data_IF_887680143802
#
_entry.id   IF_887680143802
#
_cell.length_a   1.000
_cell.length_b   1.000
_cell.length_c   1.000
_cell.angle_alpha   90.00
_cell.angle_beta   90.00
_cell.angle_gamma   90.00
#
_symmetry.space_group_name_H-M   'P 1'
#
loop_
_entity.id
_entity.type
_entity.pdbx_description
1 polymer ?
#
# COMPACT_ATOMS: atom_id res chain seq x y z
N UNK A 1 -31.48 -15.87 -19.16
CA UNK A 1 -29.59 -15.93 -18.40
C UNK A 1 -29.88 -14.87 -17.36
N UNK A 2 -30.32 -14.63 -15.91
CA UNK A 2 -30.39 -14.15 -15.07
C UNK A 2 -28.42 -13.21 -15.11
N UNK A 3 -28.22 -12.17 -15.71
CA UNK A 3 -26.95 -11.16 -14.44
C UNK A 3 -27.74 -11.30 -13.27
N UNK A 4 -27.00 -11.09 -12.24
CA UNK A 4 -26.99 -11.05 -10.73
C UNK A 4 -25.61 -10.05 -11.14
N UNK A 5 -26.27 -8.59 -10.93
CA UNK A 5 -25.78 -7.34 -11.00
C UNK A 5 -25.00 -7.33 -9.61
N UNK A 6 -23.84 -7.78 -9.22
CA UNK A 6 -23.54 -7.60 -7.96
C UNK A 6 -23.84 -5.81 -7.31
N UNK A 7 -23.53 -5.27 -6.19
CA UNK A 7 -23.77 -3.83 -5.93
C UNK A 7 -22.64 -3.66 -6.34
N UNK A 8 -22.47 -2.02 -7.13
CA UNK A 8 -21.36 -1.41 -6.98
C UNK A 8 -20.39 -1.01 -5.84
N UNK A 9 -19.42 -2.09 -5.64
CA UNK A 9 -18.11 -1.73 -4.69
C UNK A 9 -17.71 -0.37 -4.25
N UNK A 10 -18.01 0.45 -3.56
CA UNK A 10 -18.27 2.29 -3.51
C UNK A 10 -16.64 2.44 -2.41
N UNK A 11 -15.83 2.44 -2.99
CA UNK A 11 -14.73 3.27 -2.14
C UNK A 11 -14.44 4.72 -1.90
N UNK A 12 -14.58 5.11 -0.75
CA UNK A 12 -13.90 6.41 -0.20
C UNK A 12 -12.82 6.68 -0.26
N UNK A 13 -11.77 7.24 -0.79
CA UNK A 13 -10.47 7.58 -0.84
C UNK A 13 -10.18 8.85 0.44
N UNK A 14 -9.03 8.54 0.61
CA UNK A 14 -8.86 9.82 1.81
C UNK A 14 -7.55 10.50 0.68
N UNK A 15 -7.27 11.63 1.29
CA UNK A 15 -6.40 12.55 0.05
C UNK A 15 -4.98 11.64 0.71
N UNK A 16 -4.25 11.36 -0.73
CA UNK A 16 -2.60 10.91 -0.59
C UNK A 16 -1.43 11.84 0.45
N UNK A 17 -1.19 10.75 1.13
CA UNK A 17 0.03 11.51 2.30
C UNK A 17 1.37 11.14 2.28
N UNK A 18 2.49 11.75 1.93
CA UNK A 18 3.70 11.65 1.88
C UNK A 18 4.05 11.21 3.28
N UNK A 19 4.20 10.14 3.60
CA UNK A 19 4.73 9.77 4.77
C UNK A 19 6.31 9.79 4.80
N UNK A 20 7.14 10.46 5.71
CA UNK A 20 8.69 10.08 5.52
C UNK A 20 9.23 9.36 6.42
N UNK A 21 10.43 8.89 6.04
CA UNK A 21 11.27 8.15 7.49
C UNK A 21 11.27 9.06 8.95
N UNK A 22 10.69 7.96 10.27
CA UNK A 22 11.00 8.93 11.10
C UNK A 22 12.26 9.48 11.96
N UNK A 23 13.35 8.71 11.51
CA UNK A 23 14.65 9.43 11.70
C UNK A 23 15.80 10.11 9.84
N UNK A 24 16.55 10.64 10.29
CA UNK A 24 17.02 11.21 9.03
C UNK A 24 18.04 9.94 8.30
N UNK A 25 18.16 9.60 7.05
CA UNK A 25 18.33 8.80 6.43
C UNK A 25 19.54 9.25 5.68
N UNK A 26 21.18 8.88 5.39
CA UNK A 26 21.79 9.08 4.63
C UNK A 26 21.27 9.46 3.50
N UNK A 27 21.70 10.62 2.97
CA UNK A 27 21.85 11.30 1.27
C UNK A 27 22.79 10.78 0.38
N UNK A 28 21.81 9.32 -0.22
CA UNK A 28 23.28 8.45 -1.01
C UNK A 28 22.13 8.40 -2.50
N UNK A 29 23.07 7.79 -3.54
CA UNK A 29 22.53 6.90 -4.76
C UNK A 29 23.08 6.25 -4.78
N UNK A 30 22.03 4.84 -4.83
CA UNK A 30 22.12 3.44 -4.95
C UNK A 30 22.27 2.73 -6.33
N UNK A 31 23.56 2.38 -6.64
CA UNK A 31 23.32 0.99 -7.62
C UNK A 31 22.37 -0.02 -7.90
N UNK A 32 21.59 0.16 -8.80
CA UNK A 32 20.31 -1.22 -9.22
C UNK A 32 21.57 -2.56 -9.34
N UNK A 33 21.39 -3.38 -9.01
CA UNK A 33 21.57 -4.53 -9.59
C UNK A 33 21.40 -5.08 -10.81
N UNK A 34 21.88 -6.07 -11.26
CA UNK A 34 21.29 -7.12 -12.35
C UNK A 34 19.90 -7.34 -12.66
N UNK A 35 19.89 -8.05 -11.46
CA UNK A 35 18.40 -8.66 -11.36
C UNK A 35 17.32 -7.65 -11.13
N UNK A 36 17.63 -5.93 -10.59
CA UNK A 36 17.10 -4.75 -10.09
C UNK A 36 16.62 -4.09 -11.40
N UNK A 37 17.75 -3.97 -12.35
CA UNK A 37 17.53 -3.21 -13.45
C UNK A 37 16.60 -4.18 -14.75
N UNK A 38 16.46 -5.31 -14.04
CA UNK A 38 15.81 -6.14 -15.63
C UNK A 38 14.33 -5.14 -15.74
N UNK A 39 14.00 -5.48 -17.19
CA UNK A 39 13.08 -4.72 -17.75
C UNK A 39 11.70 -5.33 -17.02
N UNK A 40 11.53 -6.53 -17.22
CA UNK A 40 10.46 -7.44 -16.27
C UNK A 40 10.28 -6.88 -14.62
N UNK A 41 11.25 -6.15 -14.44
CA UNK A 41 11.41 -5.74 -13.26
C UNK A 41 10.65 -4.36 -12.59
N UNK A 42 10.52 -3.77 -13.79
CA UNK A 42 9.68 -2.16 -14.35
C UNK A 42 8.06 -2.28 -13.78
N UNK A 43 7.53 -2.47 -13.23
CA UNK A 43 6.49 -2.61 -12.58
C UNK A 43 5.86 -2.06 -11.50
N UNK A 44 4.56 -1.91 -11.10
CA UNK A 44 4.37 -1.56 -9.94
C UNK A 44 3.52 -2.58 -9.39
N UNK A 45 4.09 -3.60 -8.24
CA UNK A 45 3.61 -4.17 -7.71
C UNK A 45 2.59 -3.79 -6.63
N UNK A 46 1.31 -4.64 -7.16
CA UNK A 46 0.39 -4.20 -6.36
C UNK A 46 -0.28 -5.79 -5.39
N UNK A 47 -0.43 -5.63 -4.01
CA UNK A 47 -1.32 -6.51 -3.32
C UNK A 47 -2.46 -6.16 -2.36
N UNK A 48 -3.11 -6.76 -2.20
CA UNK A 48 -4.46 -6.55 -0.71
C UNK A 48 -4.11 -7.49 0.02
N UNK A 49 -4.21 -7.19 1.48
CA UNK A 49 -3.99 -7.76 2.89
C UNK A 49 -5.69 -7.45 3.23
N UNK A 50 -6.17 -8.26 3.59
CA UNK A 50 -7.56 -8.56 4.07
C UNK A 50 -7.98 -9.11 5.35
N UNK A 51 -7.86 -8.05 6.25
CA UNK A 51 -7.92 -8.33 7.76
C UNK A 51 -9.63 -8.18 8.90
N UNK A 52 -9.99 -9.09 9.03
CA UNK A 52 -11.18 -9.03 9.67
C UNK A 52 -10.66 -7.92 10.74
N UNK A 53 -12.15 -7.09 10.97
CA UNK A 53 -12.58 -6.27 12.10
C UNK A 53 -12.23 -6.79 13.87
N UNK A 54 -11.43 -5.47 14.58
CA UNK A 54 -11.34 -5.90 15.12
C UNK A 54 -11.64 -4.59 16.41
N UNK A 55 -12.70 -4.40 16.92
CA UNK A 55 -13.48 -3.45 17.64
C UNK A 55 -12.02 -3.07 18.90
N UNK A 56 -11.50 -3.40 19.30
CA UNK A 56 -10.24 -3.07 20.71
C UNK A 56 -9.45 -2.25 19.45
N UNK A 57 -9.28 -2.21 18.11
CA UNK A 57 -8.34 -1.32 17.85
C UNK A 57 -9.18 -0.02 17.26
N UNK A 58 -10.18 -0.18 17.50
CA UNK A 58 -11.02 1.37 16.88
C UNK A 58 -10.52 2.80 17.44
N UNK A 59 -9.95 3.32 16.31
CA UNK A 59 -9.18 5.15 16.85
C UNK A 59 -8.15 4.73 16.81
N UNK A 60 -7.17 3.56 16.91
CA UNK A 60 -5.80 3.53 17.54
C UNK A 60 -5.10 3.02 16.52
N UNK A 61 -3.82 3.66 16.21
CA UNK A 61 -2.81 4.07 15.22
C UNK A 61 -1.96 3.00 15.17
N UNK A 62 -2.57 1.66 13.83
CA UNK A 62 -1.42 0.31 13.67
C UNK A 62 0.20 1.10 13.81
N UNK A 63 0.34 1.99 13.13
CA UNK A 63 1.89 2.36 13.15
C UNK A 63 2.25 3.70 14.30
N UNK A 64 1.19 3.61 15.19
CA UNK A 64 2.39 4.78 16.43
C UNK A 64 2.95 3.94 17.18
N UNK A 65 4.19 4.62 17.38
CA UNK A 65 5.31 3.58 18.00
C UNK A 65 6.03 4.64 19.33
#
# INVERSE_FOLDING_TARGET
MASSLLPAFTVRRGEPVLVSPAEQTPRETKTLSDIDDGEGMRFYSSGIHLYRANPDKQGVDPAAV
#
